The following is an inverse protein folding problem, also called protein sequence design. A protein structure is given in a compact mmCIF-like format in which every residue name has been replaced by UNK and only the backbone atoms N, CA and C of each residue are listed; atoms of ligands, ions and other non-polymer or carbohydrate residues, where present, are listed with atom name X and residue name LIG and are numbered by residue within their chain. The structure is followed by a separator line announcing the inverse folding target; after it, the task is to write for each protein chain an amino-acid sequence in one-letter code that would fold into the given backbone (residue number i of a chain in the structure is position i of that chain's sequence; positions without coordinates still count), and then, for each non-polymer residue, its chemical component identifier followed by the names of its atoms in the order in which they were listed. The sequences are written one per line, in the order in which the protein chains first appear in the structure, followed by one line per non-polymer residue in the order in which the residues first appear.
data_IF_951169033975
#
_entry.id   IF_951169033975
#
_cell.length_a   1.000
_cell.length_b   1.000
_cell.length_c   1.000
_cell.angle_alpha   90.00
_cell.angle_beta   90.00
_cell.angle_gamma   90.00
#
_symmetry.space_group_name_H-M   'P 1'
#
loop_
_entity.id
_entity.type
_entity.pdbx_description
1 polymer ?
#
# COMPACT_ATOMS: atom_id res chain seq x y z
N UNK A 1 -15.39 -10.81 1.61
CA UNK A 1 -14.26 -9.39 1.20
C UNK A 1 -12.89 -9.88 0.53
N UNK A 2 -12.98 -9.30 -0.61
CA UNK A 2 -11.89 -10.09 -1.58
C UNK A 2 -10.99 -9.30 -0.95
N UNK A 3 -9.34 -9.72 -0.71
CA UNK A 3 -8.23 -9.23 -0.07
C UNK A 3 -7.60 -9.19 -1.82
N UNK A 4 -6.74 -8.45 -1.92
CA UNK A 4 -6.18 -7.23 -3.15
C UNK A 4 -4.83 -7.67 -2.96
N UNK A 5 -3.93 -7.81 -4.20
CA UNK A 5 -2.69 -7.67 -4.06
C UNK A 5 -2.47 -6.69 -4.76
N UNK A 6 -1.48 -5.61 -4.82
CA UNK A 6 -0.76 -4.74 -5.52
C UNK A 6 0.56 -4.52 -5.48
N UNK A 7 0.97 -4.35 -6.63
CA UNK A 7 2.73 -4.35 -7.22
C UNK A 7 3.34 -2.78 -7.03
N UNK A 8 4.04 -2.52 -6.73
CA UNK A 8 4.51 -1.04 -6.41
C UNK A 8 6.11 -1.02 -7.48
N UNK A 9 6.59 -0.26 -7.79
CA UNK A 9 7.67 -0.32 -8.33
C UNK A 9 8.74 0.82 -7.88
N UNK A 10 9.59 0.39 -6.89
CA UNK A 10 10.54 1.83 -6.30
C UNK A 10 11.60 2.51 -6.60
N UNK A 11 12.15 3.60 -6.92
CA UNK A 11 12.62 4.15 -7.22
C UNK A 11 13.66 3.98 -7.53
N UNK A 12 14.58 2.86 -7.02
CA UNK A 12 15.72 1.87 -7.46
C UNK A 12 15.23 0.76 -8.60
N UNK A 13 14.06 0.97 -9.20
CA UNK A 13 13.61 -0.13 -10.50
C UNK A 13 12.93 -1.50 -9.72
N UNK A 14 12.92 -1.62 -8.08
CA UNK A 14 12.76 -3.08 -7.66
C UNK A 14 11.23 -2.75 -7.54
N UNK A 15 11.21 -3.88 -7.63
CA UNK A 15 9.09 -3.89 -7.75
C UNK A 15 9.36 -4.82 -6.52
N UNK A 16 7.52 -4.57 -5.32
CA UNK A 16 7.14 -5.45 -4.48
C UNK A 16 5.62 -5.60 -4.73
N UNK A 17 5.45 -7.16 -4.21
CA UNK A 17 3.90 -7.29 -4.35
C UNK A 17 3.53 -6.65 -2.70
N UNK A 18 2.34 -6.12 -2.82
CA UNK A 18 2.07 -6.05 -1.49
C UNK A 18 0.73 -6.46 -1.38
N UNK A 19 0.21 -6.56 0.25
CA UNK A 19 -1.08 -6.95 0.47
C UNK A 19 -2.25 -6.28 1.17
N UNK A 20 -3.31 -5.86 0.68
CA UNK A 20 -4.96 -5.53 1.28
C UNK A 20 -5.66 -6.37 1.29
N UNK A 21 -5.96 -5.95 3.08
CA UNK A 21 -7.67 -7.60 2.99
C UNK A 21 -8.54 -6.85 2.74
N UNK A 22 -9.04 -5.84 1.64
CA UNK A 22 -10.16 -5.44 1.44
C UNK A 22 -10.01 -4.46 0.10
N UNK A 23 -10.59 -4.35 -0.91
CA UNK A 23 -10.98 -3.66 -1.59
C UNK A 23 -10.55 -2.35 -2.02
N UNK A 24 -10.92 -1.74 -0.27
CA UNK A 24 -10.74 -0.09 0.04
C UNK A 24 -9.54 0.15 -0.45
N UNK A 25 -8.81 -0.94 -0.96
CA UNK A 25 -6.87 -0.15 -1.05
C UNK A 25 -7.45 0.87 -2.72
N UNK A 26 -8.34 0.16 -3.58
CA UNK A 26 -8.51 0.81 -4.64
C UNK A 26 -9.30 2.19 -4.96
N UNK A 27 -9.14 3.15 -3.67
CA UNK A 27 -10.10 4.34 -3.33
C UNK A 27 -9.02 4.83 -3.42
N UNK A 28 -7.70 4.72 -2.87
CA UNK A 28 -6.66 5.62 -2.84
C UNK A 28 -5.34 5.25 -3.37
N UNK A 29 -5.46 4.15 -4.37
CA UNK A 29 -4.18 3.74 -5.46
C UNK A 29 -4.91 3.10 -6.29
N UNK A 30 -4.15 3.95 -7.83
CA UNK A 30 -4.44 3.38 -9.06
C UNK A 30 -3.39 2.94 -9.78
N UNK A 31 -4.04 1.64 -10.33
CA UNK A 31 -2.62 0.89 -10.73
C UNK A 31 -2.42 1.89 -12.29
N UNK A 32 -1.10 1.79 -12.54
CA UNK A 32 -0.54 3.09 -14.11
C UNK A 32 0.04 4.23 -13.31
N UNK A 33 -0.50 4.55 -12.12
CA UNK A 33 0.17 6.15 -11.29
C UNK A 33 0.87 6.12 -10.79
N UNK A 34 1.67 7.15 -11.20
CA UNK A 34 3.04 7.56 -10.21
C UNK A 34 2.93 8.36 -9.19
N UNK A 35 3.38 8.20 -7.96
CA UNK A 35 3.47 9.20 -6.48
C UNK A 35 4.63 9.52 -5.75
N UNK A 36 4.94 10.36 -5.66
CA UNK A 36 5.61 11.22 -4.87
C UNK A 36 5.75 10.29 -3.57
N UNK A 37 7.21 10.05 -2.67
CA UNK A 37 6.99 9.18 -1.60
C UNK A 37 6.28 9.08 -0.56
N UNK A 38 6.42 10.73 -0.51
CA UNK A 38 5.01 11.15 0.87
C UNK A 38 3.71 11.03 0.70
N UNK A 39 3.35 11.04 -0.86
CA UNK A 39 1.99 10.99 -1.02
C UNK A 39 1.65 9.60 -1.01
N UNK A 40 2.42 8.20 -1.54
CA UNK A 40 2.65 7.34 -1.92
C UNK A 40 2.39 6.80 -0.71
N UNK A 41 3.01 7.07 0.35
CA UNK A 41 3.16 6.84 1.86
C UNK A 41 1.43 6.79 2.79
N UNK A 42 1.25 8.09 2.79
CA UNK A 42 0.10 8.52 2.85
C UNK A 42 -1.48 8.01 2.41
N UNK A 43 -1.01 7.79 1.35
CA UNK A 43 -2.19 7.10 0.62
C UNK A 43 -2.07 5.36 1.22
N UNK A 44 -1.42 4.94 1.18
CA UNK A 44 -0.89 3.68 1.95
C UNK A 44 -1.13 3.57 2.97
N UNK A 45 -0.84 4.62 4.00
CA UNK A 45 -1.79 4.36 5.68
C UNK A 45 -3.18 4.83 5.60
N UNK A 46 -3.40 5.43 4.91
CA UNK A 46 -5.12 6.02 4.62
C UNK A 46 -5.41 4.12 4.47
N UNK A 47 -5.03 3.94 2.92
CA UNK A 47 -6.09 2.77 2.47
C UNK A 47 -5.38 1.57 3.45
N UNK A 48 -4.66 1.18 4.11
CA UNK A 48 -4.60 -0.07 4.81
C UNK A 48 -5.45 0.17 6.04
N UNK A 49 -5.20 1.26 6.46
CA UNK A 49 -6.24 1.53 7.87
C UNK A 49 -7.10 1.14 7.54
N UNK A 50 -8.27 1.83 6.79
CA UNK A 50 -9.48 1.59 6.29
C UNK A 50 -9.71 0.24 5.92
N UNK A 51 -8.81 -0.40 5.04
CA UNK A 51 -8.95 -2.10 4.85
C UNK A 51 -8.91 -2.67 6.35
N UNK A 52 -8.35 -2.47 7.09
CA UNK A 52 -7.82 -3.37 8.70
C UNK A 52 -9.61 -2.73 9.29
N UNK A 53 -9.87 -1.30 9.31
CA UNK A 53 -11.40 -1.35 10.04
C UNK A 53 -12.23 -1.93 9.67
N UNK A 54 -11.98 -2.28 7.93
CA UNK A 54 -13.58 -2.90 7.25
C UNK A 54 -13.50 -4.68 7.90
N UNK A 55 -12.08 -4.92 7.85
CA UNK A 55 -11.97 -6.59 8.79
C UNK A 55 -12.74 -5.89 9.96
N UNK A 56 -12.50 -5.16 10.71
CA UNK A 56 -12.85 -5.60 12.43
C UNK A 56 -14.48 -5.25 11.92
N UNK A 57 -14.62 -4.47 11.04
CA UNK A 57 -16.49 -4.26 10.85
C UNK A 57 -17.14 -5.88 10.64
N UNK A 58 -16.64 -6.40 9.79
CA UNK A 58 -16.95 -7.86 9.36
C UNK A 58 -16.59 -8.97 10.51
N UNK A 59 -15.40 -8.94 11.26
CA UNK A 59 -15.09 -9.86 11.70
C UNK A 59 -14.61 -9.97 13.52
N UNK A 60 -14.47 -8.64 13.31
CA UNK A 60 -14.72 -8.25 14.82
C UNK A 60 -13.41 -7.61 15.70
N UNK A 61 -12.52 -7.87 14.94
CA UNK A 61 -11.00 -8.10 14.91
C UNK A 61 -10.21 -6.70 13.86
N UNK A 62 -8.81 -6.28 14.49
CA UNK A 62 -8.03 -5.86 13.43
C UNK A 62 -7.41 -6.61 12.19
N UNK A 63 -6.36 -6.18 11.36
CA UNK A 63 -6.24 -7.49 10.41
C UNK A 63 -5.09 -7.11 10.69
N UNK A 64 -3.75 -8.03 11.09
CA UNK A 64 -2.54 -7.44 11.81
C UNK A 64 -1.98 -7.61 10.08
N UNK A 65 -2.55 -8.36 9.06
CA UNK A 65 -1.35 -8.35 7.92
C UNK A 65 -1.63 -6.93 7.26
N UNK A 66 -2.07 -6.23 7.47
CA UNK A 66 -2.29 -4.67 6.80
C UNK A 66 -1.41 -4.11 7.39
N UNK A 67 -1.55 -4.18 9.15
CA UNK A 67 -0.09 -3.18 9.86
C UNK A 67 0.94 -3.61 9.52
N UNK A 68 1.15 -5.02 9.23
CA UNK A 68 2.23 -5.57 8.80
C UNK A 68 3.00 -4.94 7.59
N UNK A 69 2.03 -4.72 6.29
CA UNK A 69 2.51 -4.03 5.15
C UNK A 69 2.88 -2.77 5.41
N UNK A 70 1.88 -2.12 5.77
CA UNK A 70 2.29 -0.76 6.29
C UNK A 70 3.34 -0.41 6.82
N UNK A 71 4.05 -0.98 7.68
CA UNK A 71 4.83 -1.12 8.72
C UNK A 71 6.37 -1.37 7.77
N UNK A 72 6.07 -2.49 7.10
CA UNK A 72 6.89 -2.93 5.61
C UNK A 72 7.63 -1.77 4.42
N UNK A 73 6.10 -0.99 3.73
CA UNK A 73 6.06 -0.50 3.40
C UNK A 73 6.93 1.34 3.68
N UNK A 74 6.35 1.21 4.61
CA UNK A 74 7.43 2.80 5.67
C UNK A 74 9.05 2.51 5.53
N UNK A 75 9.25 1.07 5.93
CA UNK A 75 10.82 0.74 6.37
C UNK A 75 11.42 0.94 4.86
N UNK A 76 10.46 0.60 3.99
CA UNK A 76 11.54 0.86 2.53
C UNK A 76 11.32 2.08 2.23
N UNK A 77 10.40 3.14 2.36
CA UNK A 77 10.33 4.27 1.89
C UNK A 77 11.28 4.71 2.45
N UNK A 78 11.93 4.80 4.00
CA UNK A 78 12.68 5.47 4.54
C UNK A 78 14.26 5.32 3.78
N UNK A 79 14.52 4.26 3.11
CA UNK A 79 15.58 3.89 2.44
C UNK A 79 15.82 4.77 1.47
N UNK A 80 14.64 5.71 0.61
CA UNK A 80 14.91 6.32 -0.04
C UNK A 80 14.68 8.17 0.03
N UNK A 81 14.86 8.28 1.58
CA UNK A 81 15.21 9.50 2.24
C UNK A 81 15.85 10.47 1.87
N UNK A 82 15.70 11.81 1.71
CA UNK A 82 16.49 12.25 1.18
C UNK A 82 16.88 13.11 -0.17
N UNK A 83 16.09 12.10 -0.79
CA UNK A 83 16.55 12.06 -2.78
C UNK A 83 15.10 13.28 -3.16
N UNK A 84 15.63 13.41 -4.26
CA UNK A 84 14.54 14.80 -5.05
C UNK A 84 13.88 14.09 -6.20
N UNK A 85 14.20 13.00 -5.94
CA UNK A 85 13.36 12.38 -7.31
C UNK A 85 12.34 10.72 -6.39
N UNK A 86 12.27 10.69 -5.46
CA UNK A 86 11.30 9.70 -5.19
C UNK A 86 10.19 9.66 -5.40
N UNK A 87 9.70 8.90 -6.59
CA UNK A 87 8.51 7.94 -6.94
C UNK A 87 8.35 7.20 -6.57
N UNK A 88 7.24 6.33 -7.11
CA UNK A 88 6.30 4.93 -6.71
C UNK A 88 5.53 4.87 -7.53
N UNK A 89 5.86 3.99 -8.04
CA UNK A 89 4.59 3.54 -9.63
C UNK A 89 3.60 2.16 -8.83
N UNK A 90 2.18 2.12 -9.26
CA UNK A 90 1.95 1.39 -8.53
C UNK A 90 1.35 0.66 -10.09
N UNK A 91 1.88 -0.38 -10.25
CA UNK A 91 2.53 -1.28 -11.21
C UNK A 91 0.90 -1.89 -11.62
N UNK A 92 0.17 -2.11 -10.86
CA UNK A 92 -0.95 -3.30 -11.04
C UNK A 92 -1.89 -3.35 -9.50
N UNK A 93 -3.02 -3.43 -9.41
CA UNK A 93 -4.04 -3.79 -8.44
C UNK A 93 -5.05 -5.02 -9.15
N UNK A 94 -4.87 -6.08 -8.07
CA UNK A 94 -5.99 -6.78 -8.40
C UNK A 94 -5.92 -8.05 -7.30
N UNK A 95 -7.34 -9.07 -7.57
CA UNK A 95 -7.58 -9.74 -6.33
C UNK A 95 -6.22 -10.51 -6.14
N UNK A 96 -6.29 -10.84 -4.87
CA UNK A 96 -5.25 -11.59 -4.57
C UNK A 96 -5.76 -13.18 -4.65
#
# INVERSE_FOLDING_TARGET
MPAMRFVVRWPDGAEEACYSPSTVITQYLYAGSTYAMADFIDQCEAGLLKASDRVKEVYGYHCSSAMDQLASLKRRAAEFSGEHSNSVTVVSIAPA
#
